data_IF_440355997132
#
_entry.id   IF_440355997132
#
_cell.length_a   1.000
_cell.length_b   1.000
_cell.length_c   1.000
_cell.angle_alpha   90.00
_cell.angle_beta   90.00
_cell.angle_gamma   90.00
#
_symmetry.space_group_name_H-M   'P 1'
#
loop_
_entity.id
_entity.type
_entity.pdbx_description
1 polymer ?
#
# COMPACT_ATOMS: atom_id res chain seq x y z
N UNK A 1 -23.45 9.42 -12.01
CA UNK A 1 -22.86 10.27 -10.99
C UNK A 1 -23.86 11.56 -10.01
N UNK A 2 -24.31 11.86 -9.28
CA UNK A 2 -24.75 13.03 -8.59
C UNK A 2 -24.23 13.48 -7.39
N UNK A 3 -24.57 15.07 -6.45
CA UNK A 3 -23.69 15.39 -5.59
C UNK A 3 -25.07 15.49 -5.02
N UNK A 4 -24.52 14.30 -3.77
CA UNK A 4 -25.71 14.37 -2.46
C UNK A 4 -25.44 15.06 -1.56
N UNK A 5 -26.44 15.91 -0.84
CA UNK A 5 -26.38 17.34 -0.25
C UNK A 5 -26.12 16.34 1.19
N UNK A 6 -26.94 15.61 1.45
CA UNK A 6 -26.44 15.26 2.80
C UNK A 6 -25.72 14.78 3.67
N UNK A 7 -24.80 14.07 2.44
CA UNK A 7 -22.95 13.44 2.75
C UNK A 7 -21.98 14.17 2.10
N UNK A 8 -22.47 15.23 1.25
CA UNK A 8 -21.05 16.37 0.99
C UNK A 8 -19.92 15.54 0.45
N UNK A 9 -20.96 14.51 -1.07
CA UNK A 9 -19.91 13.46 -1.43
C UNK A 9 -20.91 13.04 -2.84
N UNK A 10 -20.28 12.95 -4.07
CA UNK A 10 -20.51 12.66 -5.06
C UNK A 10 -20.67 11.09 -5.14
N UNK A 11 -22.27 10.69 -5.11
CA UNK A 11 -22.63 9.58 -4.79
C UNK A 11 -23.19 8.70 -6.53
N UNK A 12 -23.21 7.88 -6.37
CA UNK A 12 -23.52 6.87 -7.37
C UNK A 12 -24.97 6.31 -7.50
N UNK A 13 -25.87 6.65 -8.75
CA UNK A 13 -26.97 6.40 -8.65
C UNK A 13 -27.65 4.88 -8.19
N UNK A 14 -27.84 4.74 -7.16
CA UNK A 14 -28.25 2.71 -6.84
C UNK A 14 -29.78 2.42 -7.32
N UNK A 15 -30.03 3.26 -8.14
CA UNK A 15 -31.50 2.81 -9.04
C UNK A 15 -31.21 2.09 -10.26
N UNK A 16 -30.11 2.79 -11.13
CA UNK A 16 -29.83 2.27 -12.56
C UNK A 16 -29.25 1.32 -11.91
N UNK A 17 -29.64 -0.21 -12.34
CA UNK A 17 -28.32 -1.69 -12.22
C UNK A 17 -26.95 -1.61 -13.20
N UNK A 18 -26.95 -0.50 -14.62
CA UNK A 18 -25.87 0.03 -15.08
C UNK A 18 -24.86 0.28 -14.18
N UNK A 19 -25.39 1.59 -13.59
CA UNK A 19 -24.70 2.85 -12.61
C UNK A 19 -23.19 1.92 -11.67
N UNK A 20 -24.33 0.90 -10.92
CA UNK A 20 -24.25 0.27 -10.04
C UNK A 20 -23.14 -0.98 -10.49
N UNK A 21 -23.41 -1.63 -11.35
CA UNK A 21 -22.37 -2.11 -12.19
C UNK A 21 -21.11 -1.88 -12.61
N UNK A 22 -20.94 -1.04 -13.52
CA UNK A 22 -19.97 0.09 -13.86
C UNK A 22 -18.93 0.27 -12.58
N UNK A 23 -19.85 0.91 -11.50
CA UNK A 23 -19.30 1.29 -10.08
C UNK A 23 -18.30 -0.34 -9.54
N UNK A 24 -18.75 -1.15 -9.28
CA UNK A 24 -18.39 -2.06 -8.80
C UNK A 24 -17.19 -2.84 -9.66
N UNK A 25 -17.60 -2.68 -11.23
CA UNK A 25 -16.16 -3.05 -12.10
C UNK A 25 -15.09 -2.27 -11.94
N UNK A 26 -15.31 -0.70 -11.98
CA UNK A 26 -14.18 0.17 -12.05
C UNK A 26 -13.54 0.67 -11.01
N UNK A 27 -14.38 0.38 -9.59
CA UNK A 27 -13.57 0.57 -8.40
C UNK A 27 -12.99 -0.81 -7.80
N UNK A 28 -13.99 -1.66 -7.69
CA UNK A 28 -13.57 -2.92 -6.39
C UNK A 28 -12.95 -3.63 -7.33
N UNK A 29 -13.72 -4.60 -8.66
CA UNK A 29 -12.60 -5.67 -9.32
C UNK A 29 -11.30 -4.54 -9.87
N UNK A 30 -11.03 -3.67 -10.42
CA UNK A 30 -9.90 -3.14 -11.16
C UNK A 30 -9.46 -3.42 -10.28
N UNK A 31 -9.65 -2.59 -8.76
CA UNK A 31 -8.32 -2.52 -7.89
C UNK A 31 -7.89 -3.91 -7.30
N UNK A 32 -8.76 -4.51 -7.01
CA UNK A 32 -8.45 -6.00 -6.66
C UNK A 32 -7.59 -6.41 -7.43
N UNK A 33 -7.96 -6.92 -8.93
CA UNK A 33 -7.32 -7.35 -10.01
C UNK A 33 -5.74 -7.26 -9.93
N UNK A 34 -5.36 -5.31 -10.03
CA UNK A 34 -4.46 -4.84 -10.03
C UNK A 34 -3.53 -5.84 -8.62
N UNK A 35 -4.02 -5.89 -7.31
CA UNK A 35 -3.13 -5.94 -6.57
C UNK A 35 -2.66 -7.34 -6.36
N UNK A 36 -3.75 -8.58 -6.98
CA UNK A 36 -3.74 -9.57 -7.00
C UNK A 36 -2.37 -10.00 -7.97
N UNK A 37 -2.22 -8.80 -9.09
CA UNK A 37 -1.46 -9.39 -10.17
C UNK A 37 0.20 -8.45 -9.80
N UNK A 38 0.05 -7.52 -8.73
CA UNK A 38 1.00 -7.14 -8.39
C UNK A 38 1.88 -8.17 -7.64
N UNK A 39 1.06 -8.74 -6.34
CA UNK A 39 1.53 -9.69 -5.45
C UNK A 39 2.06 -10.81 -5.94
N UNK A 40 1.22 -11.36 -7.28
CA UNK A 40 1.96 -12.77 -8.15
C UNK A 40 3.02 -11.54 -8.81
N UNK A 41 3.47 -11.00 -9.45
CA UNK A 41 4.58 -10.53 -9.92
C UNK A 41 5.74 -10.70 -8.82
N UNK A 42 5.05 -9.94 -7.38
CA UNK A 42 6.17 -10.02 -6.10
C UNK A 42 7.00 -11.25 -5.79
N UNK A 43 5.96 -12.38 -5.59
CA UNK A 43 6.08 -13.45 -5.46
C UNK A 43 7.03 -14.15 -6.56
N UNK A 44 7.14 -13.82 -7.99
CA UNK A 44 7.71 -14.62 -8.81
C UNK A 44 9.64 -13.82 -9.25
N UNK A 45 8.98 -12.59 -8.71
CA UNK A 45 10.00 -11.88 -8.03
C UNK A 45 11.54 -12.58 -7.10
N UNK A 46 10.66 -12.79 -6.23
CA UNK A 46 11.23 -13.00 -4.46
C UNK A 46 11.88 -15.03 -5.13
N UNK A 47 10.83 -15.26 -5.77
CA UNK A 47 11.18 -16.72 -6.39
C UNK A 47 12.84 -16.98 -7.16
N UNK A 48 12.76 -16.33 -8.28
CA UNK A 48 13.70 -15.96 -9.26
C UNK A 48 14.64 -15.59 -8.59
N UNK A 49 14.86 -14.39 -7.38
CA UNK A 49 15.76 -13.71 -6.97
C UNK A 49 16.31 -14.82 -5.52
N UNK A 50 15.55 -15.72 -5.04
CA UNK A 50 15.95 -16.99 -4.26
C UNK A 50 16.83 -18.12 -4.85
N UNK A 51 15.92 -18.30 -6.26
CA UNK A 51 16.93 -19.32 -7.32
C UNK A 51 18.25 -18.83 -7.97
N UNK A 52 18.12 -17.35 -7.97
CA UNK A 52 19.65 -16.75 -8.38
C UNK A 52 20.24 -16.55 -6.93
N UNK A 53 20.35 -16.54 -5.90
CA UNK A 53 21.22 -16.51 -4.89
C UNK A 53 21.49 -18.02 -4.54
N UNK A 54 21.00 -18.83 -4.74
CA UNK A 54 21.74 -20.61 -4.55
C UNK A 54 22.91 -20.51 -5.76
N UNK A 55 22.35 -20.02 -7.04
CA UNK A 55 23.83 -19.86 -7.98
C UNK A 55 24.79 -19.18 -7.81
N UNK A 56 24.47 -18.06 -7.37
CA UNK A 56 25.79 -16.83 -7.58
C UNK A 56 26.58 -17.08 -6.08
N UNK A 57 27.59 -17.53 -5.71
CA UNK A 57 28.09 -17.30 -4.46
C UNK A 57 28.77 -16.03 -4.24
N UNK A 58 28.97 -15.43 -5.26
CA UNK A 58 30.37 -14.53 -5.05
C UNK A 58 30.30 -12.83 -5.66
N UNK A 59 30.51 -12.30 -5.09
CA UNK A 59 30.84 -10.41 -4.49
C UNK A 59 29.70 -9.95 -3.87
N UNK A 60 30.43 -9.48 -3.11
CA UNK A 60 30.57 -8.12 -1.74
C UNK A 60 29.66 -7.11 -2.12
N UNK A 61 30.05 -6.18 -3.25
CA UNK A 61 29.55 -5.14 -3.86
C UNK A 61 28.12 -5.75 -4.27
N UNK A 62 28.18 -7.41 -5.09
CA UNK A 62 26.31 -7.48 -5.23
C UNK A 62 25.87 -7.40 -3.85
N UNK A 63 25.98 -7.99 -2.69
CA UNK A 63 25.08 -7.74 -1.43
C UNK A 63 24.36 -6.65 -1.37
N UNK A 64 24.80 -5.63 -1.00
CA UNK A 64 24.60 -4.31 -0.73
C UNK A 64 23.72 -3.75 -1.70
N UNK A 65 23.78 -4.22 -2.79
CA UNK A 65 22.54 -3.81 -3.92
C UNK A 65 21.59 -4.81 -4.08
N UNK A 66 21.85 -5.88 -3.67
CA UNK A 66 20.93 -7.08 -3.51
C UNK A 66 19.96 -7.09 -2.44
N UNK A 67 20.60 -6.45 -0.83
CA UNK A 67 19.86 -6.34 -0.19
C UNK A 67 18.93 -5.79 -0.44
N UNK A 68 18.72 -4.40 -1.16
CA UNK A 68 18.00 -3.32 -1.52
C UNK A 68 16.69 -3.57 -2.54
N UNK A 69 17.35 -4.48 -3.39
CA UNK A 69 16.41 -6.01 -4.18
C UNK A 69 15.56 -6.31 -3.28
N UNK A 70 15.91 -7.17 -2.13
CA UNK A 70 15.06 -7.73 -1.47
C UNK A 70 13.99 -7.37 -0.51
N UNK A 71 15.20 -6.02 0.22
CA UNK A 71 13.97 -5.26 0.99
C UNK A 71 12.98 -4.52 0.12
N UNK A 72 13.26 -3.77 -1.38
CA UNK A 72 12.06 -3.50 -1.98
C UNK A 72 11.28 -4.29 -2.41
N UNK A 73 11.31 -5.67 -3.01
CA UNK A 73 10.39 -6.83 -3.10
C UNK A 73 9.42 -6.87 -1.78
N UNK A 74 10.26 -7.15 -0.74
CA UNK A 74 9.35 -7.34 0.77
C UNK A 74 8.71 -6.24 0.86
N UNK A 75 9.08 -5.34 0.43
CA UNK A 75 8.07 -3.68 0.54
C UNK A 75 7.10 -3.73 -0.30
N UNK A 76 7.08 -3.83 -1.80
CA UNK A 76 5.84 -4.11 -2.93
C UNK A 76 4.85 -5.29 -1.73
N UNK A 77 5.64 -6.33 -1.49
CA UNK A 77 4.55 -7.41 -1.50
C UNK A 77 3.91 -7.06 -0.07
N UNK A 78 4.27 -6.47 0.89
CA UNK A 78 3.21 -6.43 2.20
C UNK A 78 2.70 -5.38 1.74
N UNK A 79 3.20 -4.01 0.79
CA UNK A 79 1.99 -3.35 0.33
C UNK A 79 0.75 -3.72 -0.50
N UNK A 80 0.85 -4.72 -1.17
CA UNK A 80 0.33 -5.67 -2.29
C UNK A 80 -0.92 -6.40 -1.23
N UNK A 81 -0.53 -6.93 -0.30
CA UNK A 81 -1.13 -7.69 1.27
C UNK A 81 -2.32 -6.49 1.20
N UNK A 82 -1.61 -6.04 2.06
CA UNK A 82 -2.26 -4.47 2.99
C UNK A 82 -3.52 -3.57 2.04
N UNK A 83 -2.59 -3.59 0.41
CA UNK A 83 -4.00 -3.13 -0.33
C UNK A 83 -5.25 -4.44 -0.57
N UNK A 84 -4.76 -5.95 -0.18
CA UNK A 84 -6.02 -6.54 -0.62
C UNK A 84 -6.75 -6.68 0.82
N UNK A 85 -6.20 -6.30 1.95
CA UNK A 85 -6.80 -6.33 3.10
C UNK A 85 -7.72 -5.30 3.25
N UNK A 86 -7.32 -3.72 2.90
CA UNK A 86 -8.42 -3.19 2.78
C UNK A 86 -9.50 -3.08 1.85
N UNK A 87 -9.08 -3.09 0.79
CA UNK A 87 -9.89 -3.76 0.20
C UNK A 87 -11.34 -4.18 0.12
N UNK A 88 -10.68 -5.83 0.65
CA UNK A 88 -11.62 -6.37 1.41
C UNK A 88 -12.58 -5.67 2.93
N UNK A 89 -11.58 -4.98 3.34
CA UNK A 89 -12.56 -4.21 5.07
C UNK A 89 -13.46 -3.54 4.31
N UNK A 90 -13.02 -2.38 3.87
CA UNK A 90 -13.78 -1.62 2.68
C UNK A 90 -14.83 -1.93 2.35
N UNK A 91 -15.02 -3.40 1.63
CA UNK A 91 -16.49 -3.68 1.32
C UNK A 91 -17.10 -4.48 2.27
N UNK A 92 -16.52 -4.99 3.61
CA UNK A 92 -17.25 -5.39 4.73
C UNK A 92 -18.15 -4.19 5.32
N UNK A 93 -17.35 -3.41 5.57
CA UNK A 93 -17.84 -1.92 6.21
C UNK A 93 -18.75 -1.23 5.32
N UNK A 94 -18.68 -1.22 3.89
CA UNK A 94 -19.77 -0.89 3.32
C UNK A 94 -20.80 -1.96 3.53
N UNK A 95 -20.92 -3.37 3.60
CA UNK A 95 -22.15 -4.03 4.08
C UNK A 95 -23.11 -4.29 5.11
N UNK A 96 -21.87 -3.78 6.40
CA UNK A 96 -21.81 -3.52 7.89
C UNK A 96 -23.27 -2.57 8.11
N UNK A 97 -23.26 -1.21 8.05
CA UNK A 97 -24.08 -0.46 8.41
C UNK A 97 -24.74 0.21 7.80
N UNK A 98 -25.91 0.19 8.31
CA UNK A 98 -27.67 0.52 7.07
C UNK A 98 -27.51 2.46 7.81
N UNK A 99 -26.27 2.59 9.00
CA UNK A 99 -25.96 4.02 9.11
C UNK A 99 -24.83 4.72 8.42
N UNK A 100 -25.42 5.98 7.69
CA UNK A 100 -24.40 6.59 6.72
C UNK A 100 -23.29 7.06 7.49
N UNK A 101 -24.06 7.82 8.56
CA UNK A 101 -22.71 8.39 9.37
C UNK A 101 -21.52 7.11 9.74
N UNK A 102 -21.91 6.34 10.54
CA UNK A 102 -21.13 5.15 10.84
C UNK A 102 -19.99 4.49 9.24
N UNK A 103 -20.58 4.42 8.36
CA UNK A 103 -20.11 3.88 6.92
C UNK A 103 -19.36 4.85 6.56
N UNK A 104 -19.82 6.37 7.19
CA UNK A 104 -18.64 7.02 6.36
C UNK A 104 -17.27 7.59 7.19
N UNK A 105 -17.58 7.02 8.59
CA UNK A 105 -16.58 7.59 9.77
C UNK A 105 -15.33 6.30 9.27
N UNK A 106 -16.12 5.02 9.16
CA UNK A 106 -15.20 3.68 8.93
C UNK A 106 -14.44 3.65 7.81
N UNK A 107 -15.00 3.90 6.58
CA UNK A 107 -14.26 4.08 5.33
C UNK A 107 -13.24 5.09 5.31
N UNK A 108 -13.75 6.03 5.68
CA UNK A 108 -12.63 7.38 6.22
C UNK A 108 -11.50 7.40 6.60
N UNK A 109 -11.84 6.60 7.92
CA UNK A 109 -10.62 6.18 8.99
C UNK A 109 -9.65 4.67 8.66
N UNK A 110 -10.70 3.59 7.48
CA UNK A 110 -9.93 2.33 7.01
C UNK A 110 -8.88 3.04 5.68
N UNK A 111 -9.64 4.17 5.18
CA UNK A 111 -8.82 4.75 3.70
C UNK A 111 -7.49 5.51 4.35
N UNK A 112 -7.81 6.22 5.34
CA UNK A 112 -6.66 7.09 6.02
C UNK A 112 -5.68 5.80 7.00
N UNK A 113 -5.62 5.14 7.49
CA UNK A 113 -4.77 4.07 7.64
C UNK A 113 -3.96 3.23 6.91
N UNK A 114 -5.17 2.81 5.82
CA UNK A 114 -4.69 2.14 5.02
C UNK A 114 -3.13 2.86 4.15
N UNK A 115 -3.43 4.64 4.25
CA UNK A 115 -2.48 5.04 3.49
C UNK A 115 -1.27 5.67 4.58
N UNK A 116 -1.47 5.56 5.71
CA UNK A 116 -0.28 5.80 6.57
C UNK A 116 0.42 4.38 7.00
N UNK A 117 -0.23 3.32 6.87
CA UNK A 117 0.45 1.84 6.98
C UNK A 117 0.91 1.81 5.52
N UNK A 118 1.13 2.50 4.26
CA UNK A 118 1.97 2.32 2.84
C UNK A 118 2.76 3.04 3.41
N UNK A 119 2.38 4.24 3.57
CA UNK A 119 4.00 5.02 4.00
C UNK A 119 4.98 4.68 4.70
N UNK A 120 4.29 4.39 6.10
CA UNK A 120 5.09 3.52 6.86
C UNK A 120 5.36 1.95 6.63
N UNK A 121 5.16 0.99 5.83
CA UNK A 121 5.87 0.48 4.69
C UNK A 121 7.03 0.86 3.87
N UNK A 122 7.03 2.15 3.46
CA UNK A 122 8.40 2.66 2.76
C UNK A 122 8.92 3.42 3.64
N UNK A 123 8.80 3.69 4.79
CA UNK A 123 10.00 3.90 5.37
C UNK A 123 10.72 2.91 6.49
N UNK A 124 10.06 1.80 6.40
CA UNK A 124 10.89 0.50 7.14
C UNK A 124 11.51 0.29 6.29
N UNK A 125 11.21 -0.35 4.96
CA UNK A 125 11.86 -1.26 3.93
C UNK A 125 12.94 -0.62 2.65
N UNK A 126 12.84 0.59 2.70
CA UNK A 126 13.25 1.68 1.98
C UNK A 126 14.58 1.73 2.73
N UNK A 127 15.59 1.31 3.23
CA UNK A 127 17.03 1.40 3.10
C UNK A 127 18.19 2.92 2.72
N UNK A 128 17.52 3.28 2.00
CA UNK A 128 18.02 4.70 1.33
C UNK A 128 17.63 5.68 1.87
N UNK A 129 15.93 5.88 2.19
CA UNK A 129 14.89 6.71 3.27
C UNK A 129 15.39 6.71 4.56
N UNK A 130 16.19 5.58 5.24
CA UNK A 130 16.52 5.59 6.85
C UNK A 130 17.71 5.57 6.66
N UNK A 131 18.83 5.32 5.87
CA UNK A 131 20.01 5.66 6.05
C UNK A 131 20.14 7.67 5.89
N UNK A 132 19.25 8.07 4.66
CA UNK A 132 18.69 9.52 4.82
C UNK A 132 18.71 10.54 6.12
N UNK A 133 17.52 9.73 6.77
CA UNK A 133 17.00 10.23 7.86
C UNK A 133 18.17 9.98 9.12
N UNK A 134 18.90 8.93 8.74
CA UNK A 134 20.33 8.68 10.00
C UNK A 134 21.23 9.58 9.82
N UNK A 135 21.32 9.90 8.54
CA UNK A 135 22.58 11.32 8.13
C UNK A 135 22.02 12.27 8.56
N UNK A 136 20.59 12.87 8.38
CA UNK A 136 20.01 13.86 9.07
C UNK A 136 20.10 14.14 10.64
N UNK A 137 19.90 13.20 11.27
CA UNK A 137 20.09 13.14 12.16
C UNK A 137 21.46 13.65 13.03
N UNK A 138 22.53 12.83 12.66
CA UNK A 138 23.92 12.72 12.73
C UNK A 138 24.58 14.83 12.70
N UNK A 139 23.90 14.77 11.85
CA UNK A 139 24.39 16.24 10.69
C UNK A 139 23.85 17.27 11.96
N UNK A 140 22.71 17.12 12.22
CA UNK A 140 22.03 18.25 13.53
C UNK A 140 22.49 17.92 14.47
N UNK A 141 23.26 16.09 15.25
CA UNK A 141 23.41 16.23 16.50
C UNK A 141 24.71 16.60 16.64
N UNK A 142 25.25 16.87 15.85
CA UNK A 142 27.07 17.20 15.50
C UNK A 142 26.84 18.91 15.37
N UNK A 143 25.50 19.70 14.88
CA UNK A 143 25.85 20.96 15.42
C UNK A 143 25.30 21.85 16.25
N UNK A 144 24.70 20.83 17.17
CA UNK A 144 24.20 20.99 18.78
C UNK A 144 25.49 20.97 19.64
N UNK A 145 26.93 20.25 19.66
CA UNK A 145 27.40 19.54 19.78
C UNK A 145 29.08 20.58 19.85
N UNK A 146 28.41 21.47 19.26
CA UNK A 146 30.23 22.61 18.43
C UNK A 146 29.34 23.85 18.94
N UNK A 147 28.13 24.16 19.70
CA UNK A 147 27.65 25.84 20.30
C UNK A 147 27.75 24.96 21.92
#
# INVERSE_FOLDING_TARGET
MYYEDEIWMFWIDETDPTCVTWSWILDYAKNLSCAVFNCSLDVVTIVKLQYTRRRIKSFQRSQTIRKREIDFVKQTFVQGITALVANGVYYLASGLSQNMYITFMLTTFLWGSFTVTDGMTILIYNSEIQNSVLRRKNKTLALTTTT
#
